data_IF_698384972679
#
_entry.id   IF_698384972679
#
_cell.length_a   1.000
_cell.length_b   1.000
_cell.length_c   1.000
_cell.angle_alpha   90.00
_cell.angle_beta   90.00
_cell.angle_gamma   90.00
#
_symmetry.space_group_name_H-M   'P 1'
#
loop_
_entity.id
_entity.type
_entity.pdbx_description
1 polymer ?
#
# COMPACT_ATOMS: atom_id res chain seq x y z
N UNK A 1 45.34 -35.77 -69.22
CA UNK A 1 45.96 -35.17 -68.63
C UNK A 1 45.12 -33.71 -68.09
N UNK A 2 45.15 -34.05 -66.70
CA UNK A 2 44.60 -33.31 -65.94
C UNK A 2 44.64 -31.81 -65.42
N UNK A 3 43.35 -31.35 -65.36
CA UNK A 3 43.51 -30.42 -64.36
C UNK A 3 42.61 -30.42 -63.57
N UNK A 4 42.52 -30.63 -62.29
CA UNK A 4 41.74 -30.65 -61.02
C UNK A 4 42.90 -29.83 -60.28
N UNK A 5 42.51 -28.33 -60.12
CA UNK A 5 43.05 -27.70 -58.86
C UNK A 5 42.35 -26.57 -58.51
N UNK A 6 41.84 -26.87 -57.19
CA UNK A 6 41.38 -25.63 -55.73
C UNK A 6 40.28 -24.14 -56.25
N UNK A 7 39.12 -25.45 -55.88
CA UNK A 7 38.02 -24.51 -55.04
C UNK A 7 37.53 -24.82 -54.01
N UNK A 8 38.62 -24.87 -52.68
CA UNK A 8 38.36 -25.39 -51.37
C UNK A 8 39.26 -24.42 -50.75
N UNK A 9 39.03 -23.01 -50.69
CA UNK A 9 39.45 -22.18 -49.12
C UNK A 9 38.29 -20.75 -49.07
N UNK A 10 37.61 -20.62 -49.68
CA UNK A 10 36.23 -19.62 -49.47
C UNK A 10 35.14 -19.55 -48.57
N UNK A 11 34.85 -21.04 -47.97
CA UNK A 11 33.57 -21.23 -47.20
C UNK A 11 34.05 -21.28 -45.87
N UNK A 12 35.46 -20.97 -45.44
CA UNK A 12 35.55 -21.49 -43.81
C UNK A 12 35.68 -19.83 -43.56
N UNK A 13 36.07 -18.75 -44.27
CA UNK A 13 36.30 -17.48 -43.19
C UNK A 13 34.64 -16.79 -43.47
N UNK A 14 33.69 -17.15 -43.60
CA UNK A 14 32.28 -16.76 -43.99
C UNK A 14 31.89 -16.99 -42.82
N UNK A 15 31.64 -18.08 -42.21
CA UNK A 15 31.27 -19.26 -40.42
C UNK A 15 31.89 -18.19 -39.70
N UNK A 16 33.15 -17.63 -39.59
CA UNK A 16 34.01 -17.46 -38.75
C UNK A 16 32.94 -15.63 -38.21
N UNK A 17 32.84 -15.25 -39.28
CA UNK A 17 31.84 -13.72 -39.25
C UNK A 17 30.62 -13.69 -38.61
N UNK A 18 29.64 -14.76 -39.11
CA UNK A 18 28.62 -15.11 -38.51
C UNK A 18 28.11 -15.48 -36.56
N UNK A 19 29.30 -15.60 -36.56
CA UNK A 19 29.77 -16.05 -34.91
C UNK A 19 29.86 -15.28 -34.25
N UNK A 20 30.41 -14.17 -34.79
CA UNK A 20 30.89 -12.92 -33.30
C UNK A 20 29.53 -11.58 -33.76
N UNK A 21 28.70 -11.74 -34.61
CA UNK A 21 27.62 -10.65 -34.09
C UNK A 21 26.38 -11.39 -33.23
N UNK A 22 26.36 -12.52 -32.91
CA UNK A 22 24.91 -12.48 -31.84
C UNK A 22 25.58 -13.12 -30.16
N UNK A 23 26.68 -11.77 -30.02
CA UNK A 23 26.72 -11.92 -28.34
C UNK A 23 26.94 -11.11 -27.77
N UNK A 24 25.90 -10.00 -28.20
CA UNK A 24 25.74 -8.46 -27.92
C UNK A 24 24.60 -8.15 -27.53
N UNK A 25 24.08 -8.63 -27.04
CA UNK A 25 22.59 -7.99 -26.68
C UNK A 25 21.68 -8.98 -25.64
N UNK A 26 22.94 -9.32 -24.60
CA UNK A 26 21.86 -9.11 -23.08
C UNK A 26 22.27 -8.32 -22.72
N UNK A 27 20.90 -7.53 -23.09
CA UNK A 27 20.51 -6.47 -22.46
C UNK A 27 20.27 -7.08 -20.93
N UNK A 28 20.99 -6.03 -20.18
CA UNK A 28 20.89 -6.46 -18.69
C UNK A 28 19.71 -6.00 -18.12
N UNK A 29 18.35 -6.21 -18.18
CA UNK A 29 17.11 -5.74 -18.20
C UNK A 29 17.25 -5.81 -16.13
N UNK A 30 17.79 -4.50 -15.89
CA UNK A 30 17.98 -3.92 -14.62
C UNK A 30 16.67 -4.64 -14.14
N UNK A 31 16.52 -5.37 -13.16
CA UNK A 31 15.07 -5.51 -12.32
C UNK A 31 14.40 -3.93 -12.33
N UNK A 32 13.87 -3.85 -12.69
CA UNK A 32 12.82 -2.31 -12.15
C UNK A 32 12.40 -2.90 -10.57
N UNK A 33 13.30 -2.20 -9.80
CA UNK A 33 12.91 -2.24 -8.59
C UNK A 33 11.69 -1.63 -8.18
N UNK A 34 10.58 -2.11 -8.32
CA UNK A 34 9.31 -1.22 -8.28
C UNK A 34 9.58 -1.15 -6.51
N UNK A 35 9.50 0.50 -6.44
CA UNK A 35 9.94 1.16 -5.15
C UNK A 35 9.12 0.28 -3.85
N UNK A 36 9.55 -0.33 -3.24
CA UNK A 36 8.71 -1.53 -2.48
C UNK A 36 8.28 -1.01 -1.48
N UNK A 37 7.44 0.35 -1.35
CA UNK A 37 7.42 1.16 -0.26
C UNK A 37 5.83 0.58 0.68
N UNK A 38 6.19 0.37 1.81
CA UNK A 38 4.84 0.37 2.28
C UNK A 38 4.79 1.06 3.62
N UNK A 39 4.01 1.11 4.40
CA UNK A 39 3.62 2.22 5.49
C UNK A 39 3.27 0.85 6.74
N UNK A 40 3.91 1.45 8.13
CA UNK A 40 3.56 0.94 9.09
C UNK A 40 3.18 1.46 10.15
N UNK A 41 2.17 1.51 10.95
CA UNK A 41 1.84 2.05 11.84
C UNK A 41 1.81 0.84 13.08
N UNK A 42 2.42 1.29 13.85
CA UNK A 42 2.62 1.06 15.35
C UNK A 42 1.52 1.80 16.30
N UNK A 43 0.44 1.26 16.52
CA UNK A 43 -0.43 1.59 17.69
C UNK A 43 -0.01 2.20 19.02
N UNK A 44 0.89 1.41 19.44
CA UNK A 44 1.32 1.09 20.71
C UNK A 44 2.56 2.25 21.11
N UNK A 45 3.28 2.38 19.82
CA UNK A 45 4.75 3.31 19.90
C UNK A 45 4.16 4.72 19.86
N UNK A 46 2.87 4.73 19.12
CA UNK A 46 2.25 6.20 18.65
C UNK A 46 3.18 6.58 17.39
N UNK A 47 3.51 5.44 16.53
CA UNK A 47 4.88 6.39 15.40
C UNK A 47 3.75 5.39 14.00
N UNK A 48 3.87 6.27 12.80
CA UNK A 48 4.29 5.74 11.45
C UNK A 48 5.59 5.74 10.87
N UNK A 49 5.96 4.51 10.13
CA UNK A 49 7.01 4.03 9.59
C UNK A 49 6.52 4.33 8.10
N UNK A 50 7.45 4.59 6.85
CA UNK A 50 7.51 4.72 5.51
C UNK A 50 9.11 3.43 5.53
N UNK A 51 8.28 2.51 4.83
CA UNK A 51 10.13 1.17 5.01
C UNK A 51 10.08 1.00 3.27
N UNK A 52 11.18 1.03 3.02
CA UNK A 52 11.13 0.74 1.60
C UNK A 52 11.94 -0.97 1.86
N UNK A 53 11.88 -1.71 1.39
CA UNK A 53 11.67 -3.25 1.33
C UNK A 53 11.54 -3.07 3.28
N UNK A 54 13.06 -3.72 4.23
CA UNK A 54 13.01 -3.33 5.23
C UNK A 54 13.74 -2.22 5.88
N UNK A 55 13.68 -1.42 5.18
CA UNK A 55 14.62 0.05 5.84
C UNK A 55 13.74 0.69 5.77
N UNK A 56 13.49 1.49 7.60
CA UNK A 56 12.95 2.66 7.53
C UNK A 56 13.50 4.18 6.83
N UNK A 57 12.80 4.80 5.69
CA UNK A 57 12.69 5.93 5.28
C UNK A 57 12.56 7.13 5.67
N UNK A 58 11.56 7.18 6.38
CA UNK A 58 10.77 8.17 7.10
C UNK A 58 10.22 8.01 8.39
N UNK A 59 9.99 8.77 9.21
CA UNK A 59 9.08 8.42 10.79
C UNK A 59 8.40 9.54 11.26
N UNK A 60 7.14 9.44 11.33
CA UNK A 60 6.31 10.07 12.14
C UNK A 60 5.96 9.56 13.29
N UNK A 61 6.17 10.23 14.59
CA UNK A 61 5.90 9.84 15.83
C UNK A 61 4.74 10.96 16.47
N UNK A 62 4.38 10.70 17.28
CA UNK A 62 2.99 11.24 18.31
C UNK A 62 1.63 10.92 17.28
N UNK A 63 1.35 10.10 16.08
CA UNK A 63 0.07 9.79 15.83
C UNK A 63 -0.90 9.90 16.77
N UNK A 64 -2.02 9.97 16.41
CA UNK A 64 -3.05 9.83 16.87
C UNK A 64 -4.19 9.06 16.47
N UNK A 65 -4.63 8.02 17.34
CA UNK A 65 -5.27 6.67 16.82
C UNK A 65 -7.32 7.27 17.08
N UNK A 66 -8.03 5.59 16.63
CA UNK A 66 -9.62 6.00 17.56
C UNK A 66 -9.71 6.43 18.41
N UNK A 67 -10.26 6.89 19.34
CA UNK A 67 -10.56 7.63 20.71
C UNK A 67 -10.68 6.78 21.64
N UNK A 68 -11.07 5.10 21.36
CA UNK A 68 -11.35 4.26 21.98
C UNK A 68 -10.40 2.79 21.73
N UNK A 69 -9.31 3.00 21.14
CA UNK A 69 -7.83 2.33 20.85
C UNK A 69 -8.25 1.81 19.77
N UNK A 70 -7.68 0.61 19.53
CA UNK A 70 -8.22 -0.15 18.11
C UNK A 70 -8.51 -1.53 18.63
N UNK A 71 -8.93 -2.33 17.04
CA UNK A 71 -9.65 -3.36 17.57
C UNK A 71 -9.39 -4.56 16.25
N UNK A 72 -9.54 -5.57 15.95
CA UNK A 72 -9.35 -6.52 15.12
C UNK A 72 -11.08 -6.86 14.63
N UNK A 73 -11.99 -6.52 15.65
CA UNK A 73 -13.15 -6.61 15.68
C UNK A 73 -14.56 -5.56 15.26
N UNK A 74 -13.55 -4.72 14.67
CA UNK A 74 -14.26 -3.22 14.74
C UNK A 74 -15.65 -2.96 14.11
N UNK A 75 -16.51 -2.11 14.79
CA UNK A 75 -17.68 -1.89 14.15
C UNK A 75 -18.40 -0.78 14.22
N UNK A 76 -18.70 -0.42 13.17
CA UNK A 76 -19.53 0.88 12.70
C UNK A 76 -19.92 2.20 13.85
N UNK A 77 -19.32 2.98 14.65
CA UNK A 77 -19.39 3.63 15.63
C UNK A 77 -18.66 3.24 16.66
N UNK A 78 -17.81 2.52 16.69
CA UNK A 78 -17.16 2.04 18.23
C UNK A 78 -16.03 3.14 17.96
N UNK A 79 -15.47 3.51 17.26
CA UNK A 79 -14.47 4.91 17.21
C UNK A 79 -12.98 4.03 17.74
N UNK A 80 -13.00 2.64 17.31
CA UNK A 80 -11.70 2.04 17.14
C UNK A 80 -11.15 2.31 15.91
N UNK A 81 -9.52 2.21 15.64
CA UNK A 81 -8.87 1.72 14.99
C UNK A 81 -8.95 0.65 14.38
N UNK A 82 -9.05 0.13 13.07
CA UNK A 82 -8.72 -1.02 12.75
C UNK A 82 -7.66 -1.73 12.77
N UNK A 83 -7.19 -2.66 12.72
CA UNK A 83 -5.90 -3.72 13.04
C UNK A 83 -5.97 -4.23 11.93
N UNK A 84 -4.31 -4.40 10.97
CA UNK A 84 -4.90 -5.67 9.91
C UNK A 84 -4.11 -4.79 8.52
N UNK A 85 -4.40 -5.32 7.67
CA UNK A 85 -3.31 -4.97 6.43
C UNK A 85 -4.19 -4.55 5.24
N UNK A 86 -3.98 -3.43 4.88
CA UNK A 86 -4.93 -2.60 3.88
C UNK A 86 -3.79 -1.98 2.79
N UNK A 87 -4.52 -0.80 2.03
CA UNK A 87 -3.93 -0.36 0.91
C UNK A 87 -4.77 1.25 1.08
N UNK A 88 -4.13 1.99 -0.01
CA UNK A 88 -4.04 3.45 0.11
C UNK A 88 -4.90 3.21 -1.45
N UNK A 89 -6.45 3.40 -0.98
CA UNK A 89 -7.15 3.19 -1.88
C UNK A 89 -7.57 4.62 -2.83
N UNK A 90 -7.50 5.36 -1.91
CA UNK A 90 -7.87 7.28 -2.48
C UNK A 90 -7.23 8.24 -2.09
N UNK A 91 -6.59 8.95 -2.67
CA UNK A 91 -6.23 9.90 -1.93
C UNK A 91 -7.28 11.47 -2.00
N UNK A 92 -7.28 12.32 -1.34
CA UNK A 92 -8.33 13.87 -1.72
C UNK A 92 -7.39 14.75 -0.99
N UNK A 93 -7.31 16.30 -1.35
CA UNK A 93 -7.19 17.07 -0.47
C UNK A 93 -8.34 17.98 -0.17
N UNK A 94 -9.27 17.71 -0.84
CA UNK A 94 -10.62 18.42 -1.03
C UNK A 94 -11.19 17.71 0.57
N UNK A 95 -10.53 18.01 1.86
CA UNK A 95 -10.72 17.06 3.05
C UNK A 95 -10.64 18.43 4.43
N UNK A 96 -11.54 18.36 5.37
CA UNK A 96 -11.38 19.46 6.66
C UNK A 96 -10.08 19.00 7.41
N UNK A 97 -9.59 17.76 6.97
CA UNK A 97 -8.37 17.15 7.82
C UNK A 97 -7.35 17.69 7.03
N UNK A 98 -7.20 18.27 5.80
CA UNK A 98 -5.62 19.16 4.92
C UNK A 98 -5.67 17.75 4.16
N UNK A 99 -4.80 17.02 4.26
CA UNK A 99 -5.03 15.76 3.60
C UNK A 99 -5.33 14.29 3.56
N UNK A 100 -5.82 13.60 3.29
CA UNK A 100 -6.54 12.28 3.46
C UNK A 100 -6.30 11.09 2.62
N UNK A 101 -5.75 10.25 3.04
CA UNK A 101 -4.85 8.91 2.24
C UNK A 101 -6.26 7.90 2.70
N UNK A 102 -7.14 7.85 2.31
CA UNK A 102 -8.17 6.48 2.63
C UNK A 102 -7.53 5.24 2.38
N UNK A 103 -7.55 3.99 3.55
CA UNK A 103 -7.61 3.13 3.46
C UNK A 103 -8.76 2.00 2.73
N UNK A 104 -8.45 0.73 2.03
CA UNK A 104 -9.48 -0.41 1.55
C UNK A 104 -9.76 -0.98 2.69
N UNK A 105 -10.22 -0.49 3.43
CA UNK A 105 -10.97 -1.16 4.58
C UNK A 105 -12.51 -1.06 4.56
N UNK A 106 -13.26 -2.02 4.56
CA UNK A 106 -12.79 -3.29 5.51
C UNK A 106 -12.16 -3.77 4.85
N UNK A 107 -11.16 -4.63 4.99
CA UNK A 107 -10.57 -5.71 4.45
C UNK A 107 -11.35 -7.64 4.31
N UNK A 108 -10.66 -7.95 3.57
CA UNK A 108 -11.30 -9.47 3.49
C UNK A 108 -11.16 -10.18 4.91
N UNK A 109 -9.74 -10.31 5.40
CA UNK A 109 -9.93 -10.79 6.64
C UNK A 109 -10.74 -10.29 7.95
N UNK A 110 -11.07 -8.87 8.02
CA UNK A 110 -11.59 -8.69 8.86
C UNK A 110 -13.31 -9.03 8.18
N UNK A 111 -13.67 -9.08 6.85
CA UNK A 111 -15.35 -9.45 6.19
C UNK A 111 -15.29 -11.15 6.85
N UNK A 112 -14.07 -11.87 6.57
CA UNK A 112 -14.17 -13.45 6.79
C UNK A 112 -14.69 -13.43 8.59
N UNK A 113 -13.78 -12.79 9.63
CA UNK A 113 -14.15 -12.96 11.14
C UNK A 113 -15.63 -12.06 11.26
N UNK A 114 -16.35 -10.81 10.01
CA UNK A 114 -17.11 -10.58 10.56
C UNK A 114 -18.86 -11.19 10.24
N UNK A 115 -18.29 -12.25 9.55
CA UNK A 115 -19.21 -13.21 8.96
C UNK A 115 -19.67 -14.37 10.07
N UNK A 116 -18.63 -14.66 10.50
CA UNK A 116 -18.25 -15.95 10.90
C UNK A 116 -18.93 -15.63 12.40
N UNK A 117 -19.20 -14.45 12.78
CA UNK A 117 -19.60 -13.53 14.31
C UNK A 117 -21.12 -13.36 13.99
N UNK A 118 -21.30 -13.34 12.89
CA UNK A 118 -22.99 -12.99 12.37
C UNK A 118 -23.04 -11.74 12.70
N UNK A 119 -21.45 -10.32 12.39
CA UNK A 119 -21.82 -9.11 12.02
C UNK A 119 -22.10 -8.21 10.94
N UNK A 120 -22.32 -9.00 9.62
CA UNK A 120 -22.22 -9.12 8.25
C UNK A 120 -23.02 -10.51 7.92
N UNK A 121 -23.99 -10.27 6.69
CA UNK A 121 -24.59 -10.84 5.94
C UNK A 121 -23.78 -11.59 5.26
N UNK A 122 -24.02 -12.80 3.99
CA UNK A 122 -23.62 -13.58 3.24
C UNK A 122 -23.25 -11.90 2.12
N UNK A 123 -24.33 -11.31 1.14
CA UNK A 123 -24.66 -10.48 0.53
C UNK A 123 -23.18 -9.48 0.65
N UNK A 124 -22.92 -9.03 2.22
CA UNK A 124 -22.23 -8.12 2.18
C UNK A 124 -20.55 -8.44 2.23
N UNK A 125 -20.43 -9.85 2.96
CA UNK A 125 -19.49 -10.31 2.66
C UNK A 125 -18.71 -10.73 1.16
N UNK A 126 -19.47 -10.93 0.71
CA UNK A 126 -19.21 -10.97 -1.24
C UNK A 126 -19.00 -9.66 -1.71
N UNK A 127 -19.89 -8.57 -1.32
CA UNK A 127 -19.60 -7.19 -2.09
C UNK A 127 -18.02 -6.57 -1.61
N UNK A 128 -17.49 -7.49 -0.27
CA UNK A 128 -16.07 -6.84 0.05
C UNK A 128 -15.02 -8.08 -0.49
N UNK A 129 -15.84 -9.10 -0.47
CA UNK A 129 -14.90 -9.97 -1.66
C UNK A 129 -14.41 -9.71 -2.80
N UNK A 130 -15.30 -9.16 -3.84
CA UNK A 130 -15.65 -9.24 -4.97
C UNK A 130 -14.41 -7.60 -5.36
N UNK A 131 -15.02 -6.69 -4.10
CA UNK A 131 -13.76 -5.12 -4.16
C UNK A 131 -11.99 -5.66 -4.01
N UNK A 132 -11.85 -6.06 -2.88
CA UNK A 132 -10.61 -7.13 -2.74
C UNK A 132 -9.91 -7.96 -3.67
N UNK A 133 -10.72 -8.64 -4.32
CA UNK A 133 -10.31 -9.79 -5.59
C UNK A 133 -10.14 -8.47 -6.63
N UNK A 134 -10.63 -7.64 -6.93
CA UNK A 134 -10.37 -6.67 -7.96
C UNK A 134 -9.28 -5.49 -7.13
N UNK A 135 -9.24 -5.59 -6.59
CA UNK A 135 -8.01 -4.67 -6.34
C UNK A 135 -8.28 -3.56 -6.05
N UNK A 136 -10.10 -3.09 -5.64
CA UNK A 136 -10.57 -2.15 -5.53
C UNK A 136 -11.28 -1.45 -3.94
N UNK A 137 -11.36 -0.36 -3.71
CA UNK A 137 -12.06 0.06 -2.44
C UNK A 137 -13.41 -0.66 -2.21
N UNK A 138 -13.26 -1.32 -0.93
CA UNK A 138 -14.38 -2.24 -0.64
C UNK A 138 -15.51 -1.07 -0.31
N UNK A 139 -17.32 -1.86 -0.41
CA UNK A 139 -18.20 -0.70 0.18
C UNK A 139 -17.76 -0.19 1.65
N UNK A 140 -18.25 1.43 1.51
CA UNK A 140 -17.86 1.68 2.73
C UNK A 140 -18.57 2.41 3.71
N UNK A 141 -20.05 1.82 3.02
CA UNK A 141 -21.26 2.12 4.46
C UNK A 141 -21.02 0.72 5.07
N UNK A 142 -20.66 -0.13 5.82
CA UNK A 142 -20.82 -1.43 6.26
C UNK A 142 -21.32 -1.35 7.62
N UNK A 143 -21.73 -2.21 7.98
CA UNK A 143 -21.51 -2.64 9.65
C UNK A 143 -20.33 -2.87 10.32
N UNK A 144 -19.28 -2.85 9.40
CA UNK A 144 -17.82 -2.99 10.16
C UNK A 144 -17.45 -1.14 9.96
N UNK A 145 -18.15 -0.40 9.66
CA UNK A 145 -18.08 1.06 9.40
C UNK A 145 -17.14 1.13 7.59
N UNK A 146 -16.09 2.03 7.49
CA UNK A 146 -15.68 2.68 6.66
C UNK A 146 -14.75 3.88 6.30
N UNK A 147 -14.56 4.20 5.51
CA UNK A 147 -13.78 6.49 5.62
C UNK A 147 -12.92 5.95 6.75
N UNK A 148 -12.06 4.75 6.65
CA UNK A 148 -10.93 4.48 7.64
C UNK A 148 -9.66 5.14 6.77
N UNK A 149 -9.00 5.71 6.94
CA UNK A 149 -7.97 6.66 6.35
C UNK A 149 -6.31 7.23 7.49
N UNK A 150 -5.78 7.45 6.59
CA UNK A 150 -4.53 8.76 7.24
C UNK A 150 -4.56 9.66 6.81
N UNK A 151 -4.62 10.98 8.01
CA UNK A 151 -5.02 12.17 7.61
C UNK A 151 -4.31 13.49 8.51
N UNK A 152 -4.64 14.63 8.11
CA UNK A 152 -3.76 15.68 8.94
C UNK A 152 -4.98 15.48 10.08
N UNK A 153 -4.05 16.81 10.98
CA UNK A 153 -5.23 17.44 11.98
C UNK A 153 -6.19 18.67 11.21
N UNK A 154 -5.86 18.85 10.21
CA UNK A 154 -6.61 19.62 9.75
C UNK A 154 -6.71 21.25 9.95
N UNK A 155 -8.14 21.59 10.63
CA UNK A 155 -8.23 23.18 11.29
C UNK A 155 -8.06 22.57 12.53
N UNK A 156 -8.15 21.29 13.17
CA UNK A 156 -8.54 20.89 14.68
C UNK A 156 -7.47 21.28 15.66
N UNK A 157 -7.54 20.97 16.72
CA UNK A 157 -6.66 21.47 17.55
C UNK A 157 -4.96 20.64 18.13
N UNK A 158 -4.15 21.13 17.62
CA UNK A 158 -2.68 20.63 17.86
C UNK A 158 -2.75 20.23 19.18
N UNK A 159 -3.05 20.76 20.48
CA UNK A 159 -2.89 20.03 21.50
C UNK A 159 -3.75 18.76 21.84
N UNK A 160 -5.34 18.63 21.57
CA UNK A 160 -5.88 17.51 21.72
C UNK A 160 -5.16 16.24 20.88
N UNK A 161 -4.32 16.64 19.47
CA UNK A 161 -3.41 15.85 18.95
C UNK A 161 -2.21 15.31 19.37
N UNK A 162 -1.58 15.97 20.54
CA UNK A 162 -0.30 15.73 21.13
C UNK A 162 -0.65 15.16 22.30
N UNK A 163 -1.98 14.78 22.81
CA UNK A 163 -1.93 14.93 24.27
C UNK A 163 -3.43 13.30 24.09
N UNK A 164 -4.02 13.14 23.32
CA UNK A 164 -5.33 12.07 23.03
C UNK A 164 -5.37 11.32 21.82
N UNK A 165 -5.99 10.37 21.96
CA UNK A 165 -6.75 9.62 20.94
C UNK A 165 -7.58 10.09 20.91
N UNK A 166 -7.88 11.21 19.26
CA UNK A 166 -9.46 11.81 18.96
C UNK A 166 -10.41 11.42 18.29
N UNK A 167 -9.70 10.58 16.99
CA UNK A 167 -10.31 10.30 15.92
C UNK A 167 -11.41 9.15 15.99
N UNK A 168 -12.45 9.00 15.11
CA UNK A 168 -13.33 8.03 14.95
C UNK A 168 -13.02 6.73 14.39
N UNK A 169 -11.35 6.35 14.33
CA UNK A 169 -11.23 5.43 13.83
C UNK A 169 -9.71 5.60 13.13
N UNK A 170 -9.40 6.77 12.54
CA UNK A 170 -8.44 7.08 11.72
C UNK A 170 -6.90 7.36 12.13
N UNK A 171 -6.15 6.92 11.18
CA UNK A 171 -4.66 7.70 12.11
C UNK A 171 -4.46 8.98 11.44
N UNK A 172 -4.26 9.81 12.74
CA UNK A 172 -3.85 11.04 12.19
C UNK A 172 -2.66 11.33 12.71
N UNK A 173 -2.02 12.38 12.04
CA UNK A 173 -1.09 13.50 11.89
C UNK A 173 -0.89 14.63 12.08
N UNK A 174 0.22 15.63 12.42
CA UNK A 174 0.37 16.88 12.11
C UNK A 174 -0.16 17.13 10.53
N UNK A 175 -0.45 18.18 10.50
CA UNK A 175 -0.42 18.73 8.50
C UNK A 175 1.08 18.47 8.31
N UNK A 176 2.04 18.88 8.84
CA UNK A 176 3.05 18.76 7.78
C UNK A 176 3.93 17.23 7.79
N UNK A 177 3.50 16.81 8.80
CA UNK A 177 3.56 15.32 8.70
C UNK A 177 2.95 14.42 7.71
N UNK A 178 1.73 14.47 7.33
CA UNK A 178 0.78 14.52 6.22
C UNK A 178 1.20 14.67 4.89
N UNK A 179 1.49 15.61 4.93
CA UNK A 179 2.16 16.13 3.77
C UNK A 179 3.72 15.60 3.19
N UNK A 180 4.54 15.34 4.70
CA UNK A 180 5.68 14.32 4.17
C UNK A 180 5.49 12.75 3.54
N UNK A 181 4.74 12.19 4.78
CA UNK A 181 3.67 11.53 3.92
C UNK A 181 3.78 10.69 2.72
N UNK A 182 2.84 12.51 2.34
CA UNK A 182 3.03 12.41 0.71
C UNK A 182 3.56 12.45 -0.25
N UNK A 183 4.79 12.55 0.40
CA UNK A 183 5.87 12.25 -0.73
C UNK A 183 6.27 10.88 -1.16
N UNK A 184 5.44 9.91 -0.09
CA UNK A 184 6.16 8.21 -0.56
C UNK A 184 4.89 7.49 -0.72
N UNK A 185 3.40 8.21 -0.38
CA UNK A 185 2.57 7.39 -0.71
C UNK A 185 1.53 7.62 -1.93
N UNK A 186 1.09 6.46 -2.38
CA UNK A 186 0.47 6.53 -4.00
C UNK A 186 -0.65 5.64 -3.40
N UNK A 187 -2.02 5.89 -4.50
CA UNK A 187 -3.05 4.50 -4.31
C UNK A 187 -2.34 3.22 -4.78
N UNK A 188 -2.74 2.42 -3.93
CA UNK A 188 -2.01 1.09 -3.78
C UNK A 188 -0.91 0.47 -2.98
N UNK A 189 -0.35 1.87 -2.35
CA UNK A 189 0.75 1.51 -1.12
C UNK A 189 0.32 0.83 0.19
N UNK A 190 1.22 -0.24 -0.27
CA UNK A 190 0.70 -1.55 1.51
C UNK A 190 0.54 -0.39 2.74
N UNK A 191 -0.62 -0.48 3.53
CA UNK A 191 -0.21 -0.09 4.79
C UNK A 191 -0.88 -1.55 6.07
N UNK A 192 0.33 -1.09 6.90
CA UNK A 192 -0.15 -2.45 8.33
C UNK A 192 -0.49 -1.20 8.86
N UNK A 193 -1.39 -1.58 10.10
CA UNK A 193 -1.54 -0.96 11.52
C UNK A 193 -1.78 -2.15 12.30
N UNK A 194 -0.87 -2.18 12.96
CA UNK A 194 -0.60 -3.31 14.15
C UNK A 194 -0.65 -2.56 15.84
#
# INVERSE_FOLDING_TARGET
MNHLSAIVPQYLHLQRQLLAGVLLLLSVVAPLHADNIHILVDTDSRVLEVLRGTRVVASFEGIAIGRYGKSYFRRKGDNKTPLGKFRIGWITSNSRYHLFLGLTFPDLEAADRALQDGRIDEAQWQAIRRASVAGKTPPQNTPLGGNIGIHGVGEGDIEVHEQYNWTNGCVALTNAQIDKLAEWARIGTPVEIR
#
